data_IF_933899516631
#
_entry.id   IF_933899516631
#
_cell.length_a   1.000
_cell.length_b   1.000
_cell.length_c   1.000
_cell.angle_alpha   90.00
_cell.angle_beta   90.00
_cell.angle_gamma   90.00
#
_symmetry.space_group_name_H-M   'P 1'
#
loop_
_entity.id
_entity.type
_entity.pdbx_description
1 polymer ?
#
# COMPACT_ATOMS: atom_id res chain seq x y z
N UNK A 1 10.01 -14.86 35.67
CA UNK A 1 8.58 -15.03 34.70
C UNK A 1 8.51 -13.97 34.19
N UNK A 2 8.92 -13.19 33.51
CA UNK A 2 8.81 -12.45 32.46
C UNK A 2 7.04 -12.79 31.85
N UNK A 3 6.11 -12.17 32.11
CA UNK A 3 4.80 -12.74 31.51
C UNK A 3 4.93 -11.99 30.10
N UNK A 4 5.13 -12.83 29.25
CA UNK A 4 4.84 -11.86 27.58
C UNK A 4 3.58 -11.83 27.24
N UNK A 5 3.51 -9.76 27.82
CA UNK A 5 2.56 -9.46 27.78
C UNK A 5 1.76 -9.91 26.10
N UNK A 6 0.37 -10.35 26.08
CA UNK A 6 -0.15 -10.45 24.85
C UNK A 6 -0.15 -8.96 24.26
N UNK A 7 0.50 -9.12 22.70
CA UNK A 7 -0.31 -7.67 21.93
C UNK A 7 -1.51 -7.49 21.93
N UNK A 8 -2.19 -6.33 22.08
CA UNK A 8 -3.33 -6.07 21.62
C UNK A 8 -3.98 -6.24 19.96
N UNK A 9 -4.63 -6.31 19.95
CA UNK A 9 -5.55 -6.43 18.13
C UNK A 9 -6.01 -5.64 17.37
N UNK A 10 -6.46 -4.60 18.34
CA UNK A 10 -7.11 -3.36 17.55
C UNK A 10 -6.11 -2.13 17.58
N UNK A 11 -6.22 -1.85 16.20
CA UNK A 11 -5.22 -0.99 15.31
C UNK A 11 -4.86 0.71 16.29
N UNK A 12 -6.01 1.02 16.93
CA UNK A 12 -5.67 2.38 17.41
C UNK A 12 -4.83 2.10 18.98
N UNK A 13 -5.03 0.72 19.60
CA UNK A 13 -4.12 0.23 20.65
C UNK A 13 -2.38 0.20 20.42
N UNK A 14 -2.80 -0.53 19.13
CA UNK A 14 -1.49 -0.75 18.69
C UNK A 14 -0.45 0.54 18.23
N UNK A 15 -1.04 1.32 17.62
CA UNK A 15 -0.46 2.79 17.70
C UNK A 15 -0.21 3.50 18.63
N UNK A 16 -1.41 2.96 19.73
CA UNK A 16 -0.93 3.73 21.51
C UNK A 16 0.53 3.27 21.88
N UNK A 17 0.51 1.75 22.11
CA UNK A 17 1.73 1.42 22.22
C UNK A 17 2.99 1.99 21.81
N UNK A 18 2.95 1.92 20.44
CA UNK A 18 4.01 2.45 19.39
C UNK A 18 4.41 3.25 19.66
N UNK A 19 3.27 4.57 19.75
CA UNK A 19 3.68 5.56 20.41
C UNK A 19 4.73 6.04 21.62
N UNK A 20 4.01 5.14 22.60
CA UNK A 20 4.42 4.95 23.72
C UNK A 20 6.33 4.60 23.69
N UNK A 21 6.72 4.33 22.91
CA UNK A 21 7.70 3.38 22.40
C UNK A 21 7.90 2.24 22.94
N UNK A 22 6.60 1.67 23.55
CA UNK A 22 6.74 0.16 23.72
C UNK A 22 6.69 -0.62 22.76
N UNK A 23 6.47 -0.66 21.98
CA UNK A 23 6.78 -1.60 20.43
C UNK A 23 7.80 -0.97 19.41
N UNK A 24 8.66 -1.47 18.96
CA UNK A 24 9.98 -1.29 18.56
C UNK A 24 9.71 -2.33 17.13
N UNK A 25 9.13 -3.92 17.06
CA UNK A 25 9.16 -4.47 16.19
C UNK A 25 8.76 -4.13 14.74
N UNK A 26 8.05 -5.82 14.14
CA UNK A 26 7.78 -5.85 12.91
C UNK A 26 6.29 -5.94 12.62
N UNK A 27 5.28 -5.34 11.95
CA UNK A 27 4.01 -5.10 12.05
C UNK A 27 3.34 -6.32 11.10
N UNK A 28 4.01 -6.99 10.68
CA UNK A 28 3.25 -8.31 9.98
C UNK A 28 3.03 -9.10 11.11
N UNK A 29 1.64 -9.72 11.03
CA UNK A 29 0.81 -10.33 11.50
C UNK A 29 0.09 -9.81 12.76
N UNK A 30 0.41 -8.56 13.12
CA UNK A 30 -0.29 -7.53 13.60
C UNK A 30 -1.60 -6.84 13.07
N UNK A 31 -2.59 -7.05 14.36
CA UNK A 31 -4.10 -5.96 13.48
C UNK A 31 -4.85 -6.68 12.13
N UNK A 32 -4.74 -8.22 12.65
CA UNK A 32 -4.96 -9.28 11.36
C UNK A 32 -6.43 -8.76 10.91
N UNK A 33 -6.73 -8.29 10.02
CA UNK A 33 -7.48 -8.18 8.93
C UNK A 33 -7.94 -6.09 8.64
N UNK A 34 -6.70 -5.67 9.24
CA UNK A 34 -6.61 -4.74 8.77
C UNK A 34 -5.73 -3.77 7.83
N UNK A 35 -5.75 -2.99 7.56
CA UNK A 35 -4.60 -2.35 6.54
C UNK A 35 -3.38 -2.05 6.92
N UNK A 36 -2.07 -2.61 6.47
CA UNK A 36 -0.89 -1.88 7.04
C UNK A 36 -0.34 -1.17 5.65
N UNK A 37 -0.12 0.14 5.80
CA UNK A 37 0.13 1.16 4.93
C UNK A 37 1.92 1.40 4.89
N UNK A 38 2.86 1.69 3.67
CA UNK A 38 4.29 2.04 3.85
C UNK A 38 3.62 3.78 3.78
N UNK A 39 4.23 3.83 4.23
CA UNK A 39 4.89 5.72 4.34
C UNK A 39 5.90 6.10 3.59
N UNK A 40 5.73 7.29 3.00
CA UNK A 40 6.45 7.73 2.04
C UNK A 40 5.72 9.77 2.58
N UNK A 41 7.08 10.41 3.27
CA UNK A 41 6.52 12.03 3.51
C UNK A 41 7.91 12.74 2.90
N UNK A 42 7.35 13.20 1.99
CA UNK A 42 8.18 14.48 1.35
C UNK A 42 7.82 16.08 1.43
N UNK A 43 9.26 17.33 0.95
CA UNK A 43 8.32 18.21 0.90
C UNK A 43 7.17 18.99 0.35
N UNK A 44 6.05 19.75 0.76
CA UNK A 44 5.37 19.90 -0.04
C UNK A 44 5.52 20.71 -1.76
N UNK A 45 7.13 21.25 -2.49
CA UNK A 45 7.34 21.15 -3.22
C UNK A 45 7.37 20.41 -4.49
N UNK A 46 7.64 19.11 -3.54
CA UNK A 46 7.74 17.75 -4.39
C UNK A 46 6.40 16.79 -4.51
N UNK A 47 5.32 17.50 -3.33
CA UNK A 47 4.56 16.27 -3.14
C UNK A 47 3.49 16.23 -4.69
N UNK A 48 3.65 17.20 -5.78
CA UNK A 48 3.09 17.08 -6.52
C UNK A 48 3.03 16.18 -7.13
N UNK A 49 4.24 15.91 -7.92
CA UNK A 49 5.14 15.38 -8.39
C UNK A 49 5.16 14.23 -8.18
N UNK A 50 5.28 13.60 -6.32
CA UNK A 50 4.99 12.47 -6.32
C UNK A 50 3.14 11.78 -6.31
N UNK A 51 2.47 12.92 -5.83
CA UNK A 51 1.28 12.29 -6.42
C UNK A 51 0.65 11.95 -7.40
N UNK A 52 1.20 12.85 -8.72
CA UNK A 52 1.32 12.58 -9.92
C UNK A 52 1.26 11.30 -10.31
N UNK A 53 2.91 11.01 -10.24
CA UNK A 53 3.75 9.50 -9.90
C UNK A 53 2.74 8.86 -9.40
N UNK A 54 2.48 8.41 -8.21
CA UNK A 54 1.47 7.49 -7.49
C UNK A 54 0.00 7.61 -8.34
N UNK A 55 -0.50 8.29 -8.92
CA UNK A 55 -1.57 8.32 -9.84
C UNK A 55 -1.32 7.72 -11.43
N UNK A 56 0.08 7.92 -12.19
CA UNK A 56 0.43 7.47 -13.29
C UNK A 56 0.64 5.86 -12.91
N UNK A 57 1.07 5.48 -11.90
CA UNK A 57 1.40 4.10 -11.33
C UNK A 57 0.69 2.98 -10.04
N UNK A 58 -0.60 3.39 -10.79
CA UNK A 58 -1.13 2.82 -9.21
C UNK A 58 -1.26 1.46 -8.96
N UNK A 59 -0.56 0.54 -9.60
CA UNK A 59 -0.49 -0.48 -9.17
C UNK A 59 1.11 -0.74 -8.27
N UNK A 60 2.07 -0.27 -8.60
CA UNK A 60 3.22 -0.39 -7.28
C UNK A 60 3.26 1.31 -6.36
N UNK A 61 2.21 2.14 -6.56
CA UNK A 61 2.18 2.78 -5.81
C UNK A 61 0.69 3.12 -5.05
N UNK A 62 -0.24 2.29 -5.03
CA UNK A 62 -1.36 2.41 -4.38
C UNK A 62 -1.51 3.06 -2.95
N UNK A 63 -2.40 4.47 -3.49
CA UNK A 63 -2.54 5.79 -2.96
C UNK A 63 -3.58 5.50 -1.54
N UNK A 64 -3.75 4.99 -0.41
CA UNK A 64 -4.53 4.99 0.80
C UNK A 64 -5.32 6.71 0.93
N UNK A 65 -4.13 7.32 1.37
CA UNK A 65 -4.37 8.66 2.01
C UNK A 65 -2.93 9.65 1.78
N UNK A 66 -3.82 10.59 1.50
CA UNK A 66 -2.68 12.11 1.45
C UNK A 66 -2.42 12.70 2.65
N UNK A 67 -2.03 13.23 3.50
CA UNK A 67 -1.99 14.29 4.79
C UNK A 67 -1.33 15.60 4.09
N UNK A 68 -2.28 16.12 4.69
CA UNK A 68 -1.79 17.94 4.00
C UNK A 68 -0.66 18.33 4.45
N UNK A 69 0.39 19.54 4.14
CA UNK A 69 1.46 19.80 4.28
C UNK A 69 1.36 20.12 6.11
N UNK A 70 2.14 19.62 6.46
CA UNK A 70 2.25 20.20 8.21
C UNK A 70 1.00 19.48 9.29
N UNK A 71 0.30 18.40 8.70
CA UNK A 71 -0.47 18.06 9.42
C UNK A 71 0.15 16.25 9.50
N UNK A 72 -0.62 15.90 10.52
CA UNK A 72 0.11 14.56 11.40
C UNK A 72 -0.93 13.38 11.19
N UNK A 73 -2.03 13.77 11.20
CA UNK A 73 -3.35 12.86 11.55
C UNK A 73 -3.94 12.66 9.84
N UNK A 74 -3.94 11.32 9.85
CA UNK A 74 -4.45 10.69 9.25
C UNK A 74 -6.46 10.55 9.32
N UNK A 75 -7.03 11.59 9.11
CA UNK A 75 -7.94 11.50 9.16
C UNK A 75 -9.29 10.79 8.26
N UNK A 76 -8.55 9.74 7.06
CA UNK A 76 -9.58 8.83 6.74
C UNK A 76 -9.20 7.17 6.89
N UNK A 77 -8.02 7.14 7.19
CA UNK A 77 -7.42 5.64 7.36
C UNK A 77 -7.60 5.21 8.80
N UNK A 78 -6.96 6.77 9.83
CA UNK A 78 -6.59 6.02 10.95
C UNK A 78 -7.23 7.21 11.65
N UNK A 79 -8.20 7.66 12.02
CA UNK A 79 -8.73 9.29 13.00
C UNK A 79 -7.68 8.84 14.20
N UNK A 80 -7.21 10.27 14.52
CA UNK A 80 -6.68 10.10 16.06
C UNK A 80 -5.39 9.25 16.21
N UNK A 81 -5.18 8.90 14.88
CA UNK A 81 -3.57 8.66 15.06
C UNK A 81 -2.22 9.85 14.46
N UNK A 82 -1.19 9.56 14.59
CA UNK A 82 -0.29 10.65 14.64
C UNK A 82 1.15 9.95 13.85
N UNK A 83 0.95 10.09 12.41
CA UNK A 83 1.96 9.59 11.80
C UNK A 83 3.55 10.30 12.24
N UNK A 84 3.89 10.99 12.81
CA UNK A 84 5.14 11.55 13.13
C UNK A 84 5.72 10.70 14.42
N UNK A 85 4.22 9.70 14.91
CA UNK A 85 4.70 8.90 16.02
C UNK A 85 4.72 7.61 16.32
N UNK A 86 3.63 7.13 15.64
CA UNK A 86 2.45 6.07 15.57
C UNK A 86 2.81 4.64 14.72
N UNK A 87 4.66 4.60 13.66
CA UNK A 87 5.11 4.15 12.96
C UNK A 87 6.64 3.55 13.90
N UNK A 88 6.56 1.97 13.79
CA UNK A 88 7.78 1.50 15.02
C UNK A 88 9.24 1.94 14.48
N UNK A 89 9.30 2.32 13.20
CA UNK A 89 10.51 3.35 12.80
C UNK A 89 10.77 4.01 11.73
N UNK A 90 10.88 4.89 11.42
CA UNK A 90 11.43 5.77 10.25
C UNK A 90 12.51 5.92 9.72
N UNK A 91 13.36 6.15 8.52
CA UNK A 91 13.85 6.20 8.18
C UNK A 91 14.28 7.62 7.21
N UNK A 92 15.02 8.32 7.60
CA UNK A 92 15.35 9.88 7.03
C UNK A 92 16.49 9.70 6.09
N UNK A 93 16.06 9.91 4.65
CA UNK A 93 16.81 10.26 3.87
C UNK A 93 17.17 11.40 3.29
N UNK A 94 18.50 11.88 3.02
CA UNK A 94 18.55 13.39 2.41
C UNK A 94 19.91 13.10 0.98
N UNK A 95 18.95 14.29 -0.02
CA UNK A 95 20.09 13.70 -1.08
C UNK A 95 19.78 12.13 -1.64
N UNK A 96 19.13 11.13 -1.00
CA UNK A 96 19.13 9.70 -1.58
C UNK A 96 19.38 8.99 -0.47
N UNK A 97 20.66 9.62 0.57
CA UNK A 97 21.35 8.69 1.38
C UNK A 97 20.52 8.93 2.40
N UNK A 98 20.75 7.54 3.18
CA UNK A 98 19.99 7.57 4.66
C UNK A 98 21.14 8.34 6.16
N UNK A 99 19.87 8.82 6.46
CA UNK A 99 21.60 9.84 7.31
C UNK A 99 20.68 9.57 8.51
N UNK A 100 19.32 8.87 9.11
CA UNK A 100 19.05 8.31 10.04
C UNK A 100 17.98 7.35 10.25
N UNK A 101 17.58 6.45 11.38
CA UNK A 101 16.92 5.71 11.67
C UNK A 101 16.48 6.04 12.90
N UNK A 102 15.06 6.14 13.08
CA UNK A 102 14.55 7.02 14.58
C UNK A 102 12.99 6.45 14.76
N UNK A 103 13.08 6.38 16.05
CA UNK A 103 11.28 5.87 16.71
C UNK A 103 10.60 6.70 16.23
N UNK A 104 10.59 7.97 16.14
CA UNK A 104 10.11 9.10 16.06
C UNK A 104 10.39 9.86 15.09
N UNK A 105 9.69 10.88 14.54
CA UNK A 105 10.33 11.94 13.75
C UNK A 105 9.38 13.56 13.90
N UNK A 106 8.26 12.96 15.28
CA UNK A 106 7.98 14.75 15.64
C UNK A 106 8.79 15.49 16.01
N UNK A 107 9.40 15.41 16.61
CA UNK A 107 10.96 16.74 16.51
C UNK A 107 11.50 17.17 15.49
N UNK A 108 11.39 16.16 14.53
CA UNK A 108 12.47 16.71 13.02
C UNK A 108 10.99 16.58 12.02
N UNK A 109 9.92 17.08 12.49
CA UNK A 109 8.63 17.26 11.92
C UNK A 109 8.20 18.68 11.26
N UNK A 110 8.38 18.88 10.05
CA UNK A 110 8.33 20.35 9.68
C UNK A 110 6.39 21.09 8.88
N UNK A 111 6.29 22.36 9.01
CA UNK A 111 5.03 22.70 8.53
C UNK A 111 4.92 22.05 7.09
N UNK A 112 5.74 21.96 6.38
CA UNK A 112 5.87 21.99 4.81
C UNK A 112 6.00 20.46 4.43
N UNK A 113 5.83 19.70 5.06
CA UNK A 113 5.74 17.61 5.02
C UNK A 113 4.60 17.49 4.76
N UNK A 114 4.44 16.52 3.74
CA UNK A 114 3.12 15.78 2.94
C UNK A 114 3.58 14.47 3.21
N UNK A 115 2.54 13.61 3.61
CA UNK A 115 2.77 12.58 3.82
C UNK A 115 1.53 11.64 3.22
N UNK A 116 2.09 10.45 2.75
CA UNK A 116 1.36 9.56 1.62
C UNK A 116 1.82 8.05 2.27
N UNK A 117 0.28 7.85 2.67
CA UNK A 117 -0.14 6.32 3.16
C UNK A 117 0.02 5.56 1.59
N UNK A 118 0.56 4.11 1.33
CA UNK A 118 0.81 3.93 0.48
C UNK A 118 -0.08 2.23 0.88
N UNK A 119 -0.95 1.54 0.27
CA UNK A 119 -1.37 0.29 0.16
C UNK A 119 -0.14 -0.73 0.71
N UNK A 120 -0.22 -2.20 1.00
CA UNK A 120 0.50 -2.90 1.03
C UNK A 120 0.37 -4.18 0.75
N UNK A 121 1.34 -5.48 0.17
CA UNK A 121 0.34 -6.20 -0.34
C UNK A 121 0.18 -7.86 0.93
N UNK A 122 0.14 -7.11 1.96
CA UNK A 122 -0.73 -8.16 3.39
C UNK A 122 -2.18 -8.38 2.80
N UNK A 123 -3.28 -7.37 2.01
CA UNK A 123 -4.18 -7.84 2.21
C UNK A 123 -4.28 -8.95 1.60
N UNK A 124 -3.56 -9.22 0.43
CA UNK A 124 -4.10 -9.76 -0.99
C UNK A 124 -3.16 -10.90 -0.69
N UNK A 125 -2.13 -11.73 0.34
CA UNK A 125 -1.64 -12.25 0.89
C UNK A 125 -2.45 -13.55 1.85
N UNK A 126 -3.66 -12.54 2.69
CA UNK A 126 -4.04 -13.48 3.08
C UNK A 126 -5.58 -14.07 2.45
N UNK A 127 -5.66 -13.13 1.18
CA UNK A 127 -6.83 -13.68 -0.30
C UNK A 127 -6.07 -15.14 -0.48
N UNK A 128 -4.51 -15.13 -0.74
CA UNK A 128 -4.18 -15.68 -1.50
C UNK A 128 -3.76 -17.11 -0.37
N UNK A 129 -3.57 -17.43 0.62
CA UNK A 129 -3.63 -17.94 1.88
C UNK A 129 -4.99 -18.70 1.84
N UNK A 130 -5.70 -18.15 2.14
CA UNK A 130 -7.82 -18.43 2.18
C UNK A 130 -8.04 -19.12 1.49
N UNK A 131 -7.35 -19.05 -0.09
CA UNK A 131 -7.86 -19.94 -0.79
C UNK A 131 -7.12 -21.16 -0.82
N UNK A 132 -6.25 -21.23 -0.41
CA UNK A 132 -5.11 -22.66 -0.32
C UNK A 132 -3.85 -22.33 -0.93
N UNK A 133 -3.63 -21.32 -1.58
CA UNK A 133 -2.30 -21.25 -1.87
C UNK A 133 -1.22 -20.60 -1.33
N UNK A 134 -0.30 -21.57 -1.07
CA UNK A 134 0.87 -21.70 -0.85
C UNK A 134 1.99 -20.25 -0.73
N UNK A 135 2.06 -19.76 0.52
CA UNK A 135 3.35 -18.71 0.72
C UNK A 135 4.71 -18.89 1.26
N UNK A 136 6.00 -19.14 0.20
CA UNK A 136 6.87 -19.90 0.15
C UNK A 136 7.48 -19.06 1.68
N UNK A 137 8.06 -17.79 1.39
CA UNK A 137 8.50 -17.11 2.15
C UNK A 137 7.83 -16.88 3.91
N UNK A 138 6.56 -17.25 3.67
CA UNK A 138 5.90 -17.43 5.03
C UNK A 138 6.00 -18.55 5.65
N UNK A 139 5.95 -19.51 5.08
CA UNK A 139 6.67 -21.19 5.33
C UNK A 139 8.34 -21.00 5.61
N UNK A 140 8.89 -20.44 5.23
CA UNK A 140 9.98 -19.96 5.67
C UNK A 140 10.76 -19.13 6.30
N UNK A 141 9.31 -18.58 7.17
CA UNK A 141 9.63 -17.30 8.08
C UNK A 141 10.91 -16.25 7.34
N UNK A 142 10.96 -15.77 5.55
CA UNK A 142 11.93 -15.11 5.58
C UNK A 142 10.83 -14.11 4.75
N UNK A 143 11.28 -12.94 4.79
CA UNK A 143 10.63 -11.73 3.89
C UNK A 143 10.58 -12.34 2.72
N UNK A 144 9.52 -11.56 1.78
CA UNK A 144 9.67 -12.17 0.43
C UNK A 144 10.18 -11.46 -0.52
N UNK A 145 11.24 -12.14 -1.37
CA UNK A 145 12.24 -11.75 -2.35
C UNK A 145 11.39 -10.82 -2.82
N UNK A 146 12.15 -9.27 -3.27
CA UNK A 146 11.70 -8.20 -4.01
C UNK A 146 12.97 -7.79 -5.02
N UNK A 147 12.44 -7.72 -6.19
CA UNK A 147 13.48 -7.36 -7.49
C UNK A 147 13.37 -5.78 -8.18
N UNK A 148 14.45 -5.57 -8.51
CA UNK A 148 14.19 -4.13 -9.45
C UNK A 148 13.98 -4.93 -10.55
N UNK A 149 13.00 -4.63 -11.88
CA UNK A 149 12.95 -4.87 -12.58
C UNK A 149 13.67 -3.78 -13.81
N UNK A 150 13.58 -4.37 -15.25
CA UNK A 150 13.59 -3.62 -16.52
C UNK A 150 12.46 -2.89 -16.87
N UNK A 151 11.46 -2.82 -16.14
CA UNK A 151 9.77 -2.35 -16.72
C UNK A 151 10.02 -0.91 -16.14
N UNK A 152 10.24 0.04 -16.82
CA UNK A 152 9.96 1.91 -16.22
C UNK A 152 8.51 1.80 -15.80
N UNK A 153 8.39 2.52 -14.66
CA UNK A 153 7.63 3.20 -14.23
C UNK A 153 7.64 4.66 -14.97
N UNK A 154 5.77 5.24 -15.53
CA UNK A 154 5.67 6.36 -16.19
C UNK A 154 6.20 7.35 -15.05
N UNK A 155 6.88 8.29 -15.57
CA UNK A 155 7.64 9.64 -14.72
C UNK A 155 6.67 10.38 -14.47
N UNK A 156 6.54 11.44 -13.15
CA UNK A 156 6.58 12.42 -12.75
C UNK A 156 7.52 13.61 -12.69
N UNK A 157 7.37 14.30 -12.64
CA UNK A 157 8.18 15.49 -12.82
C UNK A 157 10.01 14.94 -12.23
N UNK A 158 10.52 14.76 -11.28
CA UNK A 158 11.65 14.58 -10.91
C UNK A 158 11.67 12.58 -10.60
N UNK A 159 10.29 12.30 -10.22
CA UNK A 159 10.36 10.77 -9.76
C UNK A 159 10.42 9.91 -11.21
N UNK A 160 10.88 9.07 -11.48
CA UNK A 160 11.32 7.79 -12.40
C UNK A 160 12.15 6.86 -12.09
N UNK A 161 11.83 5.73 -12.68
CA UNK A 161 13.23 4.53 -12.27
C UNK A 161 12.21 3.31 -12.71
N UNK A 162 12.63 2.20 -12.40
CA UNK A 162 12.45 0.74 -12.25
C UNK A 162 11.17 0.70 -12.00
N UNK A 163 10.75 -0.20 -11.95
CA UNK A 163 8.88 -0.91 -11.11
C UNK A 163 10.39 -1.84 -10.16
N UNK A 164 9.73 -1.81 -9.03
CA UNK A 164 10.21 -3.26 -7.85
C UNK A 164 9.00 -4.10 -8.00
N UNK A 165 9.10 -5.12 -8.24
CA UNK A 165 8.20 -6.78 -7.94
C UNK A 165 8.75 -7.46 -7.10
N UNK A 166 7.62 -7.72 -6.13
CA UNK A 166 8.02 -9.19 -4.73
C UNK A 166 7.28 -10.34 -6.18
N UNK A 167 8.37 -11.22 -5.41
CA UNK A 167 7.82 -13.08 -5.98
C UNK A 167 7.52 -14.05 -4.93
N UNK A 168 6.46 -14.35 -5.44
CA UNK A 168 6.19 -15.71 -4.86
C UNK A 168 6.42 -17.16 -6.06
N UNK A 169 6.69 -18.29 -5.08
CA UNK A 169 6.41 -19.55 -6.43
C UNK A 169 5.20 -19.55 -6.47
N UNK A 170 3.88 -19.60 -7.37
CA UNK A 170 2.87 -20.19 -6.87
C UNK A 170 2.83 -22.09 -8.56
N UNK A 171 1.93 -22.73 -7.39
CA UNK A 171 1.83 -24.04 -7.96
C UNK A 171 1.13 -23.62 -9.69
N UNK A 172 1.29 -24.22 -10.67
CA UNK A 172 1.05 -24.50 -11.88
C UNK A 172 -0.08 -24.14 -12.29
N UNK A 173 -0.69 -25.58 -11.42
CA UNK A 173 -2.21 -25.63 -11.00
C UNK A 173 -3.36 -24.31 -10.70
N UNK A 174 -2.31 -23.85 -9.87
CA UNK A 174 -3.05 -22.62 -9.05
C UNK A 174 -2.76 -20.92 -9.55
N UNK A 175 -2.05 -21.08 -10.57
CA UNK A 175 -1.77 -19.72 -11.00
C UNK A 175 -3.10 -18.88 -11.70
N UNK A 176 -4.23 -19.48 -12.12
CA UNK A 176 -5.14 -18.44 -12.41
C UNK A 176 -5.80 -18.39 -11.58
N UNK A 177 -6.16 -19.04 -10.18
CA UNK A 177 -6.63 -18.89 -9.43
C UNK A 177 -5.66 -17.74 -8.52
N UNK A 178 -4.67 -17.14 -8.39
CA UNK A 178 -3.50 -16.35 -7.62
C UNK A 178 -4.38 -15.17 -8.59
N UNK A 179 -4.28 -15.04 -9.60
CA UNK A 179 -4.85 -14.00 -11.04
C UNK A 179 -5.99 -13.68 -10.39
N UNK A 180 -6.60 -14.65 -10.57
CA UNK A 180 -8.21 -14.03 -10.03
C UNK A 180 -8.44 -13.52 -9.00
N UNK A 181 -8.19 -14.52 -7.60
CA UNK A 181 -8.09 -13.70 -6.20
C UNK A 181 -7.16 -11.91 -6.23
N UNK A 182 -6.28 -12.01 -6.54
CA UNK A 182 -5.22 -11.04 -6.13
C UNK A 182 -6.23 -9.60 -7.34
N UNK A 183 -6.46 -10.08 -8.20
CA UNK A 183 -6.96 -8.42 -9.17
C UNK A 183 -7.98 -8.15 -8.54
N UNK A 184 -9.06 -8.77 -7.98
CA UNK A 184 -9.96 -7.50 -6.94
C UNK A 184 -9.42 -6.96 -5.71
N UNK A 185 -8.05 -6.75 -5.89
CA UNK A 185 -7.53 -6.02 -4.95
C UNK A 185 -6.83 -4.75 -5.48
N UNK A 186 -7.16 -4.02 -6.38
CA UNK A 186 -6.65 -3.19 -6.88
C UNK A 186 -5.59 -2.00 -6.70
N UNK A 187 -6.44 -1.46 -4.93
CA UNK A 187 -5.69 -0.62 -3.96
C UNK A 187 -4.52 -1.32 -3.62
N UNK A 188 -4.14 -2.47 -3.43
CA UNK A 188 -2.82 -3.08 -2.96
C UNK A 188 -2.45 -4.58 -4.00
N UNK A 189 -1.64 -3.28 -5.06
CA UNK A 189 -1.03 -3.67 -6.29
C UNK A 189 -1.70 -4.88 -7.34
N UNK A 190 -2.73 -5.14 -6.37
CA UNK A 190 -3.98 -5.84 -8.03
C UNK A 190 -3.40 -7.53 -8.65
N UNK A 191 -3.54 -7.29 -9.95
CA UNK A 191 -3.05 -8.32 -10.84
C UNK A 191 -1.05 -8.62 -10.88
N UNK A 192 -0.49 -9.66 -11.06
CA UNK A 192 0.77 -10.20 -11.24
C UNK A 192 0.93 -9.35 -12.27
N UNK A 193 1.92 -8.69 -12.41
CA UNK A 193 3.08 -8.22 -13.54
C UNK A 193 3.35 -8.95 -14.69
N UNK A 194 4.07 -9.94 -13.71
CA UNK A 194 4.50 -11.04 -14.55
C UNK A 194 4.35 -12.31 -14.04
N UNK A 195 4.21 -13.59 -14.94
CA UNK A 195 4.30 -14.78 -14.82
C UNK A 195 5.20 -16.01 -15.36
N UNK A 196 5.86 -16.58 -14.89
CA UNK A 196 7.08 -17.20 -15.49
C UNK A 196 8.93 -16.53 -15.62
N UNK A 197 8.93 -16.85 -16.97
CA UNK A 197 10.47 -16.20 -17.25
C UNK A 197 11.31 -14.79 -16.23
N UNK A 198 12.19 -15.14 -15.00
CA UNK A 198 12.42 -13.75 -14.43
C UNK A 198 13.01 -12.93 -15.74
N UNK A 199 13.88 -13.34 -16.22
CA UNK A 199 15.00 -13.01 -17.24
C UNK A 199 13.86 -11.67 -18.16
N UNK A 200 13.39 -11.97 -18.61
CA UNK A 200 11.92 -11.31 -19.74
C UNK A 200 11.57 -10.06 -18.83
N UNK A 201 11.91 -9.47 -17.61
CA UNK A 201 11.84 -8.46 -16.41
C UNK A 201 13.42 -8.06 -16.07
N UNK A 202 13.95 -8.60 -16.54
CA UNK A 202 15.47 -8.25 -16.40
C UNK A 202 15.79 -8.63 -15.29
N UNK A 203 14.94 -9.84 -14.35
CA UNK A 203 15.96 -10.45 -13.52
C UNK A 203 16.95 -11.70 -13.83
N UNK A 204 18.03 -11.53 -13.35
CA UNK A 204 18.93 -12.44 -14.62
C UNK A 204 19.52 -13.76 -13.01
N UNK A 205 19.48 -13.14 -11.90
CA UNK A 205 19.14 -14.52 -11.42
C UNK A 205 18.86 -13.94 -9.72
N UNK A 206 17.33 -14.97 -9.90
CA UNK A 206 16.27 -15.26 -8.98
C UNK A 206 16.68 -15.69 -7.48
N UNK A 207 17.92 -16.03 -7.29
CA UNK A 207 18.04 -16.41 -6.31
C UNK A 207 19.11 -15.43 -5.39
N UNK A 208 19.07 -13.87 -6.27
CA UNK A 208 19.64 -12.81 -5.71
C UNK A 208 18.73 -11.73 -5.86
N UNK A 209 18.05 -11.48 -4.91
CA UNK A 209 17.04 -10.43 -4.69
C UNK A 209 17.77 -9.29 -4.32
N UNK A 210 17.11 -7.96 -5.05
CA UNK A 210 17.83 -6.94 -4.02
C UNK A 210 16.96 -6.04 -2.62
N UNK A 211 16.57 -6.88 -2.46
CA UNK A 211 15.75 -6.91 -1.00
C UNK A 211 15.07 -7.60 -0.55
N UNK A 212 14.84 -8.24 0.72
CA UNK A 212 14.21 -9.76 1.61
C UNK A 212 15.38 -10.74 1.17
N UNK A 213 14.67 -11.79 1.18
CA UNK A 213 15.54 -13.64 1.10
C UNK A 213 15.01 -13.99 0.33
N UNK A 214 16.27 -14.34 -0.57
CA UNK A 214 15.82 -15.65 -1.84
C UNK A 214 14.86 -17.10 -1.11
N UNK A 215 13.94 -17.65 -1.96
CA UNK A 215 13.11 -18.41 -1.76
C UNK A 215 13.66 -19.89 -2.34
N UNK A 216 12.85 -20.52 -1.78
CA UNK A 216 13.05 -22.05 -2.65
C UNK A 216 11.61 -22.37 -3.60
N UNK A 217 12.19 -22.27 -4.81
CA UNK A 217 11.51 -22.71 -6.07
C UNK A 217 11.00 -24.28 -6.42
N UNK A 218 10.01 -24.68 -6.11
CA UNK A 218 9.68 -26.77 -6.08
C UNK A 218 9.69 -26.84 -7.65
N UNK A 219 9.91 -28.53 -7.97
CA UNK A 219 9.05 -28.87 -9.05
C UNK A 219 7.67 -27.85 -9.17
N UNK A 220 7.25 -27.76 -10.34
CA UNK A 220 5.97 -27.51 -10.45
C UNK A 220 5.35 -26.17 -9.82
N UNK A 221 5.99 -25.44 -9.31
CA UNK A 221 5.85 -24.20 -9.14
C UNK A 221 6.75 -23.03 -10.04
N UNK A 222 5.92 -21.86 -10.27
CA UNK A 222 6.15 -20.85 -11.68
C UNK A 222 6.22 -19.58 -10.38
N UNK A 223 7.29 -18.84 -10.62
CA UNK A 223 7.61 -17.10 -10.62
C UNK A 223 6.63 -16.86 -10.37
N UNK A 224 5.80 -15.69 -9.78
CA UNK A 224 4.86 -15.31 -10.02
C UNK A 224 5.39 -13.76 -9.55
N UNK A 225 5.38 -12.69 -10.26
CA UNK A 225 5.42 -11.03 -9.85
C UNK A 225 4.41 -10.25 -9.76
N UNK A 226 4.36 -9.57 -8.65
CA UNK A 226 3.27 -8.30 -8.25
C UNK A 226 4.43 -7.18 -8.21
N UNK A 227 3.61 -5.93 -8.51
CA UNK A 227 4.43 -4.68 -8.00
C UNK A 227 4.49 -4.88 -6.58
N UNK A 228 5.28 -4.27 -6.02
CA UNK A 228 5.50 -4.24 -4.79
C UNK A 228 5.48 -2.24 -4.44
N UNK A 229 5.08 -2.21 -2.94
CA UNK A 229 5.05 -0.69 -2.71
C UNK A 229 6.53 0.10 -2.15
N UNK A 230 7.58 -0.79 -2.25
CA UNK A 230 9.21 -0.67 -2.39
C UNK A 230 9.48 0.38 -3.14
N UNK A 231 8.42 0.22 -4.64
CA UNK A 231 8.96 0.75 -6.31
C UNK A 231 8.92 2.44 -5.51
N UNK A 232 8.56 2.90 -4.76
CA UNK A 232 8.27 4.71 -4.19
C UNK A 232 9.59 4.80 -3.98
N UNK A 233 9.55 3.87 -3.02
CA UNK A 233 10.78 3.99 -2.29
C UNK A 233 12.31 4.46 -2.85
N UNK A 234 12.40 3.01 -4.03
CA UNK A 234 13.30 2.86 -4.85
C UNK A 234 13.48 3.74 -5.71
N UNK A 235 12.53 4.11 -5.87
CA UNK A 235 12.83 5.95 -7.21
C UNK A 235 12.81 6.45 -6.45
N UNK A 236 12.36 6.84 -5.09
CA UNK A 236 12.49 8.07 -4.96
C UNK A 236 14.43 8.45 -4.13
N UNK A 237 14.79 6.78 -3.60
CA UNK A 237 15.94 6.84 -3.63
C UNK A 237 17.16 7.08 -4.31
N UNK A 238 16.88 6.65 -5.83
CA UNK A 238 17.66 6.97 -7.32
C UNK A 238 17.11 8.21 -7.89
N UNK A 239 16.23 9.20 -7.57
CA UNK A 239 16.21 10.13 -7.80
C UNK A 239 16.75 11.17 -7.10
N UNK A 240 16.92 10.80 -5.76
CA UNK A 240 17.55 11.64 -4.83
C UNK A 240 16.39 13.02 -4.02
N UNK A 241 15.66 13.07 -3.35
CA UNK A 241 14.70 14.36 -3.35
C UNK A 241 15.65 14.59 -2.05
N UNK A 242 15.83 15.81 -1.59
CA UNK A 242 16.12 16.89 -0.52
C UNK A 242 16.39 16.09 0.61
N UNK A 243 15.04 15.81 0.95
CA UNK A 243 14.49 15.21 1.96
C UNK A 243 12.84 13.80 1.66
N UNK A 244 13.50 12.93 2.25
CA UNK A 244 12.38 12.11 2.35
C UNK A 244 12.53 10.77 3.79
N UNK A 245 11.30 11.01 4.37
CA UNK A 245 10.73 10.50 5.90
C UNK A 245 10.06 9.22 4.91
N UNK A 246 10.57 7.95 5.32
CA UNK A 246 9.21 6.45 5.17
C UNK A 246 9.97 5.85 6.48
N UNK A 247 8.65 4.80 6.49
CA UNK A 247 8.79 3.62 7.59
C UNK A 247 10.18 3.08 7.20
N UNK A 248 10.88 2.23 8.17
CA UNK A 248 11.51 1.48 8.12
C UNK A 248 10.70 -0.36 8.03
N UNK A 249 11.33 -1.07 7.09
CA UNK A 249 11.44 -1.89 6.11
C UNK A 249 10.84 -2.67 6.97
N UNK A 250 9.42 -3.38 6.95
CA UNK A 250 8.65 -4.54 7.81
C UNK A 250 7.82 -3.93 9.24
N UNK A 251 8.27 -2.61 9.43
CA UNK A 251 7.69 -1.56 10.30
C UNK A 251 6.54 -0.62 10.21
N UNK A 252 5.53 -1.02 9.15
CA UNK A 252 4.78 -0.44 8.79
C UNK A 252 3.28 0.50 9.32
N UNK A 253 2.61 1.57 8.71
CA UNK A 253 1.97 1.95 9.84
C UNK A 253 0.49 1.27 9.78
N UNK A 254 -0.63 0.85 10.92
CA UNK A 254 -1.21 0.30 11.09
C UNK A 254 -2.42 0.92 11.22
N UNK A 255 -3.22 0.72 10.11
CA UNK A 255 -4.86 1.86 9.89
C UNK A 255 -6.03 0.85 10.74
N UNK A 256 -6.95 1.50 10.37
CA UNK A 256 -8.41 1.36 10.96
C UNK A 256 -8.91 0.18 9.60
N UNK A 257 -8.86 0.40 8.52
CA UNK A 257 -9.31 0.15 7.34
C UNK A 257 -9.14 -1.59 7.25
N UNK A 258 -10.09 -2.25 7.08
CA UNK A 258 -10.03 -3.04 6.63
C UNK A 258 -10.19 -3.83 5.73
N UNK A 259 -9.15 -4.74 5.32
CA UNK A 259 -8.56 -5.45 4.24
C UNK A 259 -9.73 -5.76 3.19
N UNK A 260 -11.53 -6.09 3.62
CA UNK A 260 -12.29 -6.38 3.09
C UNK A 260 -12.56 -5.43 2.51
N UNK A 261 -12.54 -3.80 2.63
CA UNK A 261 -13.07 -2.92 1.86
C UNK A 261 -12.45 -2.58 0.75
N UNK A 262 -10.78 -2.96 0.58
CA UNK A 262 -9.96 -2.77 -0.65
C UNK A 262 -10.74 -3.42 -1.57
N UNK A 263 -11.36 -4.38 -1.47
CA UNK A 263 -12.01 -5.58 -2.33
C UNK A 263 -12.87 -4.32 -3.41
N UNK A 264 -12.72 -4.50 -4.74
CA UNK A 264 -13.37 -4.31 -5.41
C UNK A 264 -14.60 -5.17 -5.82
N UNK A 265 -15.85 -4.58 -5.73
CA UNK A 265 -17.26 -4.77 -5.58
C UNK A 265 -17.34 -5.18 -6.88
N UNK A 266 -16.47 -4.93 -7.89
CA UNK A 266 -16.40 -5.15 -9.18
C UNK A 266 -16.86 -6.04 -10.05
N UNK A 267 -16.72 -7.05 -9.35
CA UNK A 267 -16.65 -8.74 -9.85
C UNK A 267 -16.82 -9.69 -9.27
N UNK A 268 -17.81 -9.31 -7.96
CA UNK A 268 -18.24 -10.50 -7.22
C UNK A 268 -19.74 -10.28 -7.99
N UNK A 269 -20.26 -11.39 -8.61
CA UNK A 269 -21.51 -11.58 -8.77
C UNK A 269 -22.89 -10.65 -7.68
N UNK A 270 -23.64 -10.34 -7.92
CA UNK A 270 -24.48 -9.58 -7.04
C UNK A 270 -25.01 -10.63 -5.80
N UNK A 271 -24.58 -10.49 -4.50
CA UNK A 271 -25.55 -11.51 -3.47
C UNK A 271 -25.79 -10.18 -2.00
N UNK A 272 -24.91 -9.26 -1.92
CA UNK A 272 -25.54 -8.69 -1.01
C UNK A 272 -25.12 -7.04 -0.64
N UNK A 273 -25.77 -6.28 -1.60
CA UNK A 273 -25.80 -5.24 -1.38
C UNK A 273 -27.41 -4.62 -0.94
N UNK A 274 -28.16 -4.73 0.30
CA UNK A 274 -29.16 -4.20 0.92
C UNK A 274 -28.70 -2.75 0.90
N UNK A 275 -29.61 -2.30 -0.63
CA UNK A 275 -29.54 -0.94 -1.03
C UNK A 275 -30.34 0.41 -0.02
N UNK A 276 -30.75 -0.20 1.45
CA UNK A 276 -31.96 0.82 1.70
C UNK A 276 -31.17 1.13 3.02
N UNK A 277 -29.25 1.37 3.14
CA UNK A 277 -29.17 2.81 4.13
C UNK A 277 -28.42 3.74 3.83
N UNK A 278 -28.68 3.80 2.65
CA UNK A 278 -28.33 5.20 2.18
C UNK A 278 -29.63 6.21 1.17
N UNK A 279 -30.66 6.12 1.71
CA UNK A 279 -31.22 7.46 1.57
C UNK A 279 -32.40 7.24 2.55
N UNK A 280 -32.39 7.74 3.97
CA UNK A 280 -33.28 7.96 4.95
C UNK A 280 -32.19 8.63 6.28
N UNK A 281 -31.99 10.26 5.69
CA UNK A 281 -32.60 11.13 6.76
C UNK A 281 -32.40 12.88 6.06
N UNK A 282 -33.30 12.97 5.39
CA UNK A 282 -33.43 14.33 4.73
C UNK A 282 -34.85 14.16 4.50
N UNK A 283 -35.81 13.38 5.02
CA UNK A 283 -37.49 14.21 5.23
C UNK A 283 -38.26 13.33 6.81
N UNK A 284 -38.53 13.92 7.73
CA UNK A 284 -40.26 13.73 8.66
C UNK A 284 -39.44 14.59 9.60
N UNK A 285 -39.74 16.01 9.75
CA UNK A 285 -41.11 16.57 10.27
C UNK A 285 -40.84 17.76 10.93
N UNK A 286 -41.78 18.63 10.01
CA UNK A 286 -41.85 20.13 10.68
C UNK A 286 -43.05 20.27 11.40
N UNK A 287 -42.82 21.65 11.88
CA UNK A 287 -43.77 22.28 12.24
C UNK A 287 -43.53 23.87 12.77
N UNK A 288 -44.43 24.59 11.99
CA UNK A 288 -44.59 26.08 12.51
C UNK A 288 -43.27 27.20 13.01
N UNK A 289 -43.22 28.39 12.09
CA UNK A 289 -43.42 30.09 12.01
C UNK A 289 -43.19 30.50 11.06
N UNK A 290 -43.92 31.45 10.44
CA UNK A 290 -44.08 32.62 9.27
C UNK A 290 -42.73 33.60 9.39
N UNK A 291 -41.83 34.13 8.18
CA UNK A 291 -41.59 35.43 7.73
C UNK A 291 -40.63 35.43 6.91
N UNK A 292 -40.85 36.15 6.26
CA UNK A 292 -40.42 36.59 4.71
C UNK A 292 -38.86 36.47 4.28
N UNK A 293 -38.74 35.63 2.71
CA UNK A 293 -37.33 35.13 2.49
C UNK A 293 -36.92 36.48 1.76
N UNK A 294 -35.46 36.98 1.58
CA UNK A 294 -34.31 37.24 0.90
C UNK A 294 -34.31 36.32 -0.44
N UNK A 295 -33.51 36.96 -1.09
CA UNK A 295 -33.34 36.14 -2.59
C UNK A 295 -32.10 35.43 -2.60
N UNK A 296 -32.24 34.06 -3.55
CA UNK A 296 -31.02 33.13 -3.68
C UNK A 296 -29.90 33.44 -4.58
N UNK A 297 -28.86 33.42 -3.38
CA UNK A 297 -27.97 33.40 -4.74
C UNK A 297 -27.54 32.35 -5.07
N UNK A 298 -27.29 31.77 -6.70
CA UNK A 298 -26.97 30.67 -7.25
C UNK A 298 -25.34 29.87 -7.21
N UNK A 299 -25.78 28.55 -6.05
CA UNK A 299 -24.13 28.31 -6.62
C UNK A 299 -23.94 27.07 -6.82
N UNK A 300 -23.69 27.04 -8.19
CA UNK A 300 -23.45 25.51 -9.19
C UNK A 300 -22.99 24.57 -8.15
N UNK A 301 -23.23 23.33 -8.45
CA UNK A 301 -22.10 22.04 -7.91
C UNK A 301 -20.93 21.89 -8.33
N UNK A 302 -19.94 22.16 -7.89
CA UNK A 302 -18.72 21.46 -8.19
C UNK A 302 -18.29 20.01 -8.32
N UNK A 303 -17.85 19.89 -10.06
CA UNK A 303 -17.65 18.65 -10.31
C UNK A 303 -16.83 17.64 -9.15
N UNK A 304 -17.09 16.60 -8.75
CA UNK A 304 -16.67 15.62 -8.71
C UNK A 304 -15.75 14.65 -9.50
N UNK A 305 -14.56 15.05 -9.73
CA UNK A 305 -13.43 14.05 -10.14
C UNK A 305 -13.64 12.96 -9.92
N UNK A 306 -13.92 11.68 -10.20
CA UNK A 306 -13.33 10.07 -10.07
C UNK A 306 -12.58 9.72 -11.64
N UNK A 307 -11.34 9.44 -10.71
CA UNK A 307 -10.32 9.09 -11.85
C UNK A 307 -10.35 7.77 -11.50
N UNK A 308 -10.72 6.81 -12.37
CA UNK A 308 -10.95 5.48 -12.61
C UNK A 308 -9.33 4.81 -13.51
N UNK A 309 -8.33 4.75 -12.29
CA UNK A 309 -7.01 3.87 -13.39
C UNK A 309 -7.47 2.84 -14.28
N UNK A 310 -7.14 2.20 -14.53
CA UNK A 310 -6.72 1.25 -15.70
C UNK A 310 -5.80 -0.04 -15.24
N UNK A 311 -5.83 -1.15 -14.88
CA UNK A 311 -4.44 -1.82 -14.70
C UNK A 311 -4.14 -1.89 -16.10
N UNK A 312 -2.92 -2.29 -15.63
CA UNK A 312 -1.96 -2.26 -17.12
C UNK A 312 -2.02 -3.73 -17.42
N UNK A 313 -1.47 -4.74 -18.49
CA UNK A 313 -1.96 -6.13 -19.38
C UNK A 313 -0.76 -6.93 -18.31
N UNK A 314 -1.43 -7.71 -17.90
CA UNK A 314 -0.51 -9.06 -17.63
C UNK A 314 0.22 -9.40 -18.59
N UNK A 315 1.27 -9.67 -18.49
CA UNK A 315 2.35 -10.40 -19.38
C UNK A 315 2.70 -11.92 -18.86
N UNK A 316 2.43 -13.19 -19.73
CA UNK A 316 2.48 -14.49 -19.59
C UNK A 316 3.89 -14.63 -20.22
N UNK A 317 5.10 -15.53 -19.90
CA UNK A 317 6.38 -15.61 -20.22
C UNK A 317 6.39 -17.57 -20.00
N UNK A 318 6.65 -18.37 -21.40
CA UNK A 318 6.89 -19.70 -21.20
C UNK A 318 8.10 -19.90 -21.45
N UNK A 319 9.10 -20.21 -20.79
CA UNK A 319 10.11 -20.58 -21.22
C UNK A 319 9.64 -21.96 -22.13
N UNK A 320 10.54 -21.78 -23.23
CA UNK A 320 9.99 -22.90 -24.45
C UNK A 320 11.24 -24.00 -23.90
N UNK A 321 10.64 -25.09 -23.48
CA UNK A 321 11.50 -26.07 -23.04
C UNK A 321 12.29 -26.96 -24.74
N UNK A 322 12.94 -26.38 -25.34
CA UNK A 322 13.87 -26.51 -26.77
C UNK A 322 15.07 -25.56 -26.85
N UNK A 323 16.10 -26.20 -25.81
CA UNK A 323 17.40 -26.67 -26.28
C UNK A 323 18.50 -27.15 -25.34
#
# INVERSE_FOLDING_TARGET
MTTATMLPTQPAELRRIIRAGEFAGVTSGLANGHVQANLAVLPRDLAFDFLLFCQRNPQPCPLLEVIEPGFVEPTFTAPGADISTDVPAYRIYENGEMVAELESVAEVWRDDLVSFLLGCSFSFEAALADCGIPLRHQEARSNVPMYITNIPTRPAGMFSGPMVVSMRPIPQAQIVRAVQVTSRFPDTHGAPIHIGDPDAIGIRDINAPEFGEAVEIRPGETPVFWACGVTPQAVALNCKPPLMITHAPGKMFITDRRDSRLRSHLIAGNHDTNYEDIVLDHDRRGSARSGPRPRRLSSAPRPHVIILGHPGPVVITTRDSTS
#
